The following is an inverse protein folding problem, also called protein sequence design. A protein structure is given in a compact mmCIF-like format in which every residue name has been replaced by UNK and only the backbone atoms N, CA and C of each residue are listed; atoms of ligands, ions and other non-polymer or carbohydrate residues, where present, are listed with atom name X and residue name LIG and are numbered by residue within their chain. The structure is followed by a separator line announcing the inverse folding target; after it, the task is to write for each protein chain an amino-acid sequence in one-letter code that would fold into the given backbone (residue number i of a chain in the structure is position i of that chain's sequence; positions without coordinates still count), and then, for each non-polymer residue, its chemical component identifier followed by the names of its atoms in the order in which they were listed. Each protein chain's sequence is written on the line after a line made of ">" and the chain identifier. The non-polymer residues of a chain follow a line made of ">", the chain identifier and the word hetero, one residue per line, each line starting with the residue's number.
data_IF_536908913176
#
_entry.id   IF_536908913176
#
_cell.length_a   1.000
_cell.length_b   1.000
_cell.length_c   1.000
_cell.angle_alpha   90.00
_cell.angle_beta   90.00
_cell.angle_gamma   90.00
#
_symmetry.space_group_name_H-M   'P 1'
#
loop_
_entity.id
_entity.type
_entity.pdbx_description
1 polymer ?
#
# COMPACT_ATOMS: atom_id res chain seq x y z
N UNK A 1 -10.83 2.74 16.55
CA UNK A 1 -9.50 3.83 16.15
C UNK A 1 -10.66 4.63 15.09
N UNK A 2 -10.59 5.97 15.53
CA UNK A 2 -10.96 7.04 13.90
C UNK A 2 -9.31 7.52 13.58
N UNK A 3 -10.03 8.00 12.31
CA UNK A 3 -8.93 8.49 11.41
C UNK A 3 -9.00 10.10 11.02
N UNK A 4 -8.24 11.02 10.96
CA UNK A 4 -8.33 12.19 10.61
C UNK A 4 -7.49 12.41 9.71
N UNK A 5 -7.46 12.25 7.98
CA UNK A 5 -7.23 12.26 6.88
C UNK A 5 -6.32 13.16 6.23
N UNK A 6 -5.38 13.40 6.90
CA UNK A 6 -3.96 14.51 6.80
C UNK A 6 -3.46 14.12 5.54
N UNK A 7 -2.60 13.05 5.31
CA UNK A 7 -2.27 12.61 4.02
C UNK A 7 -2.66 12.79 2.38
N UNK A 8 -1.71 12.48 1.92
CA UNK A 8 -2.41 12.61 0.36
C UNK A 8 -2.77 10.98 -0.07
N UNK A 9 -2.50 9.68 0.47
CA UNK A 9 -3.13 8.45 0.18
C UNK A 9 -4.54 9.12 0.94
N UNK A 10 -4.44 8.67 1.93
CA UNK A 10 -5.45 8.52 3.00
C UNK A 10 -6.57 7.10 2.42
N UNK A 11 -6.29 6.12 1.78
CA UNK A 11 -6.97 5.19 1.60
C UNK A 11 -7.67 4.13 2.98
N UNK A 12 -7.44 4.05 3.71
CA UNK A 12 -7.64 4.05 5.19
C UNK A 12 -9.32 4.14 5.57
N UNK A 13 -8.94 5.83 5.61
CA UNK A 13 -9.86 6.74 6.06
C UNK A 13 -11.22 6.92 4.98
N UNK A 14 -10.70 6.00 3.31
CA UNK A 14 -11.87 6.28 2.04
C UNK A 14 -12.66 5.23 2.72
N UNK A 15 -11.80 3.80 2.84
CA UNK A 15 -12.38 2.99 2.95
C UNK A 15 -13.81 2.95 4.22
N UNK A 16 -13.14 3.49 5.35
CA UNK A 16 -13.63 3.77 6.69
C UNK A 16 -14.38 4.83 6.55
N UNK A 17 -14.81 5.86 5.30
CA UNK A 17 -15.93 6.50 5.52
C UNK A 17 -15.07 8.13 6.43
N UNK A 18 -14.26 7.94 6.44
CA UNK A 18 -13.77 9.37 7.01
C UNK A 18 -12.89 10.17 6.24
N UNK A 19 -13.53 9.95 5.10
CA UNK A 19 -13.43 10.64 3.84
C UNK A 19 -11.50 10.68 3.38
N UNK A 20 -11.81 11.46 2.10
CA UNK A 20 -10.35 12.18 1.41
C UNK A 20 -9.31 12.54 1.36
N UNK A 21 -9.54 13.54 2.69
CA UNK A 21 -8.98 14.31 3.13
C UNK A 21 -8.92 15.49 4.06
N UNK A 22 -8.55 15.96 5.06
CA UNK A 22 -8.27 17.12 5.81
C UNK A 22 -8.63 18.43 5.12
N UNK A 23 -8.92 19.50 4.55
CA UNK A 23 -9.06 21.06 4.65
C UNK A 23 -8.16 22.25 5.23
N UNK A 24 -8.32 21.16 6.72
CA UNK A 24 -8.06 22.38 7.79
C UNK A 24 -8.77 23.68 8.08
N UNK A 25 -10.16 23.33 7.46
CA UNK A 25 -10.83 24.39 8.07
C UNK A 25 -12.18 23.35 8.59
N UNK A 26 -12.40 22.18 8.84
CA UNK A 26 -12.96 21.73 9.85
C UNK A 26 -12.74 21.67 11.67
N UNK A 27 -14.45 22.33 11.74
CA UNK A 27 -14.35 22.50 13.10
C UNK A 27 -14.29 21.42 14.16
N UNK A 28 -13.03 21.76 14.77
CA UNK A 28 -12.40 20.14 15.75
C UNK A 28 -13.64 19.71 16.50
N UNK A 29 -14.51 20.42 17.32
CA UNK A 29 -15.36 20.23 17.83
C UNK A 29 -16.46 19.10 17.07
N UNK A 30 -16.97 19.91 15.63
CA UNK A 30 -17.47 18.94 14.99
C UNK A 30 -16.70 17.24 14.63
N UNK A 31 -15.50 17.80 14.33
CA UNK A 31 -15.04 16.25 14.01
C UNK A 31 -14.76 15.08 15.44
N UNK A 32 -14.88 15.80 17.17
CA UNK A 32 -14.88 14.84 18.03
C UNK A 32 -16.51 14.73 18.32
N UNK A 33 -17.28 15.18 17.64
CA UNK A 33 -19.13 14.92 17.36
C UNK A 33 -18.65 13.82 16.73
N UNK A 34 -17.90 13.94 15.65
CA UNK A 34 -18.26 12.69 14.71
C UNK A 34 -17.82 11.46 15.22
N UNK A 35 -16.57 11.76 15.40
CA UNK A 35 -16.00 10.16 16.46
C UNK A 35 -17.17 9.69 17.61
N UNK A 36 -17.78 10.88 18.16
CA UNK A 36 -18.54 10.23 19.44
C UNK A 36 -19.64 9.49 18.76
N UNK A 37 -19.90 10.16 17.48
CA UNK A 37 -21.23 9.26 16.99
C UNK A 37 -20.66 8.22 16.04
N UNK A 38 -19.81 7.80 15.16
CA UNK A 38 -19.52 7.30 14.52
C UNK A 38 -19.79 5.34 15.08
N UNK A 39 -20.13 4.83 14.16
CA UNK A 39 -19.99 3.34 13.86
C UNK A 39 -19.02 2.56 14.42
N UNK A 40 -18.86 1.62 15.59
CA UNK A 40 -17.71 1.23 15.45
C UNK A 40 -17.60 -0.24 14.20
N UNK A 41 -16.60 -0.15 13.72
CA UNK A 41 -16.40 -1.50 12.61
C UNK A 41 -15.30 -2.08 12.76
N UNK A 42 -15.32 -3.56 12.48
CA UNK A 42 -14.59 -4.42 12.47
C UNK A 42 -13.34 -3.62 11.28
N UNK A 43 -11.93 -4.40 12.00
CA UNK A 43 -10.89 -4.20 10.68
C UNK A 43 -9.79 -5.21 11.01
N UNK A 44 -9.72 -6.03 9.99
CA UNK A 44 -8.47 -6.92 10.48
C UNK A 44 -7.37 -6.25 10.11
N UNK A 45 -6.22 -7.27 11.02
CA UNK A 45 -4.88 -6.13 10.88
C UNK A 45 -3.88 -7.82 10.52
N UNK A 46 -3.21 -7.73 9.88
CA UNK A 46 -2.21 -8.61 9.25
C UNK A 46 -0.44 -8.33 9.52
N UNK A 47 -0.58 -9.78 10.17
CA UNK A 47 0.98 -9.91 10.49
C UNK A 47 1.99 -9.72 9.48
N UNK A 48 3.08 -8.56 8.86
CA UNK A 48 4.07 -9.17 7.90
C UNK A 48 5.47 -9.77 8.32
N UNK A 49 6.15 -11.00 7.99
CA UNK A 49 6.82 -11.63 8.33
C UNK A 49 7.49 -11.41 7.55
N UNK A 50 8.77 -10.78 7.33
CA UNK A 50 10.05 -10.70 6.58
C UNK A 50 10.95 -11.35 7.13
N UNK A 51 11.86 -12.46 6.46
CA UNK A 51 13.05 -13.31 7.22
C UNK A 51 13.91 -13.13 6.19
N UNK A 52 15.10 -12.73 6.66
CA UNK A 52 16.30 -12.27 5.21
C UNK A 52 17.26 -13.65 5.16
N UNK A 53 17.39 -13.97 3.90
CA UNK A 53 17.99 -15.65 3.86
C UNK A 53 19.78 -15.21 3.76
N UNK A 54 19.77 -14.29 4.08
CA UNK A 54 21.37 -13.70 4.69
C UNK A 54 21.60 -12.92 5.93
N UNK A 55 22.78 -13.09 6.67
CA UNK A 55 22.68 -12.24 7.43
C UNK A 55 23.01 -10.75 7.48
N UNK A 56 22.11 -10.06 7.73
CA UNK A 56 22.01 -8.73 7.87
C UNK A 56 23.63 -8.01 8.01
N UNK A 57 23.84 -7.00 7.77
CA UNK A 57 24.80 -6.24 8.76
C UNK A 57 24.14 -5.33 9.72
N UNK A 58 25.17 -5.54 10.90
CA UNK A 58 24.73 -4.46 11.82
C UNK A 58 23.86 -3.05 11.62
N UNK A 59 24.34 -2.32 10.59
CA UNK A 59 23.76 -1.29 10.22
C UNK A 59 22.29 -1.30 9.44
N UNK A 60 22.39 -2.17 8.49
CA UNK A 60 21.08 -2.54 8.13
C UNK A 60 19.98 -3.19 9.21
N UNK A 61 20.49 -3.64 10.21
CA UNK A 61 19.26 -4.47 10.94
C UNK A 61 18.86 -3.15 11.70
N UNK A 62 20.16 -2.11 12.44
CA UNK A 62 19.13 -1.22 12.93
C UNK A 62 18.51 0.13 12.26
N UNK A 63 18.97 0.24 10.94
CA UNK A 63 17.84 0.88 10.20
C UNK A 63 16.53 0.22 10.35
N UNK A 64 16.70 -0.96 9.46
CA UNK A 64 15.25 -1.57 9.24
C UNK A 64 14.71 -1.93 10.75
N UNK A 65 15.38 -2.32 12.37
CA UNK A 65 14.91 -2.10 13.32
C UNK A 65 13.57 -1.15 13.29
N UNK A 66 14.25 -0.25 12.90
CA UNK A 66 13.64 1.70 13.47
C UNK A 66 12.17 1.57 12.71
N UNK A 67 12.59 0.67 11.15
CA UNK A 67 11.46 0.93 10.43
C UNK A 67 10.18 -0.16 10.86
N UNK A 68 10.37 -0.91 11.85
CA UNK A 68 9.52 -1.89 12.03
C UNK A 68 8.13 -1.46 13.20
N UNK A 69 7.32 -1.81 12.86
CA UNK A 69 6.60 -1.17 13.58
C UNK A 69 5.37 -2.19 14.91
N UNK A 70 6.54 -3.54 14.81
CA UNK A 70 6.25 -3.93 16.02
C UNK A 70 7.01 -4.96 16.92
N UNK A 71 6.85 -4.86 17.93
CA UNK A 71 8.10 -5.64 18.75
C UNK A 71 9.10 -6.75 18.61
N UNK A 72 9.59 -6.62 17.98
CA UNK A 72 10.98 -7.92 17.32
C UNK A 72 11.40 -8.39 19.00
N UNK A 73 11.23 -9.88 19.10
CA UNK A 73 12.11 -10.23 20.06
C UNK A 73 13.50 -10.66 19.73
N UNK A 74 14.49 -10.65 20.41
CA UNK A 74 15.94 -10.15 19.91
C UNK A 74 16.83 -11.58 19.36
N UNK A 75 15.78 -12.72 19.61
CA UNK A 75 16.37 -14.06 19.20
C UNK A 75 15.79 -14.58 17.65
N UNK A 76 15.23 -13.56 17.03
CA UNK A 76 14.69 -14.71 15.32
C UNK A 76 15.13 -13.17 14.69
N UNK A 77 16.33 -13.56 13.87
CA UNK A 77 16.39 -11.90 12.09
C UNK A 77 14.85 -11.86 11.83
N UNK A 78 13.79 -12.41 12.10
CA UNK A 78 12.55 -11.96 11.19
C UNK A 78 12.04 -10.37 11.65
N UNK A 79 11.95 -9.93 10.92
CA UNK A 79 11.06 -8.63 11.05
C UNK A 79 9.41 -8.23 11.14
N UNK A 80 9.33 -8.08 12.12
CA UNK A 80 7.47 -8.07 12.40
C UNK A 80 7.21 -6.32 11.77
N UNK A 81 6.07 -6.67 11.00
CA UNK A 81 5.04 -5.56 10.51
C UNK A 81 3.31 -5.96 10.92
N UNK A 82 3.16 -5.14 11.25
CA UNK A 82 1.33 -5.06 11.72
C UNK A 82 0.86 -3.94 10.06
N UNK A 83 0.44 -4.91 9.35
CA UNK A 83 0.07 -4.28 8.07
C UNK A 83 -1.85 -4.38 8.33
N UNK A 84 -2.12 -2.95 8.49
CA UNK A 84 -3.76 -2.43 8.18
C UNK A 84 -4.40 -1.86 6.80
N UNK A 85 -3.88 -2.19 5.87
CA UNK A 85 -3.82 -1.92 4.02
C UNK A 85 -3.40 -2.54 3.09
N UNK A 86 -2.03 -2.79 2.99
CA UNK A 86 -1.51 -3.42 1.71
C UNK A 86 0.05 -3.65 1.94
N UNK A 87 0.49 -4.10 1.44
CA UNK A 87 2.11 -4.61 1.06
C UNK A 87 1.97 -4.60 -0.29
N UNK A 88 3.05 -4.08 -0.94
CA UNK A 88 3.60 -3.51 -2.20
C UNK A 88 5.12 -4.36 -2.75
N UNK A 89 4.83 -5.15 -3.63
CA UNK A 89 6.38 -5.20 -3.83
C UNK A 89 6.91 -5.35 -5.46
N UNK A 90 8.08 -4.67 -6.05
CA UNK A 90 7.54 -4.64 -7.48
C UNK A 90 7.42 -3.08 -7.69
N UNK A 91 7.38 -2.72 -9.26
CA UNK A 91 7.09 -1.55 -9.23
C UNK A 91 6.36 -0.78 -8.82
N UNK A 92 5.05 -1.07 -8.08
CA UNK A 92 4.41 0.11 -7.28
C UNK A 92 5.58 0.65 -6.01
N UNK A 93 6.12 -0.32 -5.59
CA UNK A 93 6.87 -0.24 -4.30
C UNK A 93 8.26 0.96 -4.67
N UNK A 94 8.45 0.62 -6.06
CA UNK A 94 10.17 0.93 -6.65
C UNK A 94 9.27 2.70 -7.01
N UNK A 95 7.77 2.84 -7.27
CA UNK A 95 7.24 4.19 -7.48
C UNK A 95 7.12 4.55 -6.24
N UNK A 96 7.03 4.15 -5.19
CA UNK A 96 7.00 4.51 -3.57
C UNK A 96 7.98 5.21 -3.15
N UNK A 97 9.15 3.73 -3.30
CA UNK A 97 10.24 4.64 -3.15
C UNK A 97 11.07 6.09 -3.40
N UNK A 98 11.00 6.39 -4.98
CA UNK A 98 11.15 7.08 -5.69
C UNK A 98 10.72 8.55 -5.17
N UNK A 99 9.00 8.76 -4.63
CA UNK A 99 8.50 9.90 -4.09
C UNK A 99 8.97 10.17 -2.37
N UNK A 100 9.37 8.87 -1.85
CA UNK A 100 9.59 8.94 -0.25
C UNK A 100 10.71 9.88 -0.66
N UNK A 101 12.22 9.15 -1.54
CA UNK A 101 13.85 10.30 -1.52
C UNK A 101 13.15 11.30 -2.03
N UNK A 102 12.99 11.46 -2.89
CA UNK A 102 11.98 12.90 -2.97
C UNK A 102 11.73 13.81 -2.43
N UNK A 103 10.56 13.39 -1.64
CA UNK A 103 9.86 14.03 -0.33
C UNK A 103 11.47 14.11 1.07
N UNK A 104 11.96 13.50 1.26
CA UNK A 104 13.10 13.25 2.07
C UNK A 104 14.37 14.23 1.47
N UNK A 105 14.40 14.62 0.28
CA UNK A 105 15.66 16.01 -0.32
C UNK A 105 15.11 16.74 -0.29
N UNK A 106 13.32 16.65 -0.42
CA UNK A 106 13.00 18.93 0.00
C UNK A 106 11.33 18.43 0.61
N UNK A 107 11.54 18.60 1.71
CA UNK A 107 10.26 18.06 2.53
C UNK A 107 9.02 19.72 2.65
N UNK A 108 10.18 20.59 2.45
CA UNK A 108 8.98 21.89 2.19
C UNK A 108 8.08 22.40 1.04
N UNK A 109 8.66 21.15 0.10
CA UNK A 109 7.75 20.93 -1.35
C UNK A 109 6.93 19.95 -1.17
N UNK A 110 6.56 19.48 -0.55
CA UNK A 110 5.63 18.25 -0.02
C UNK A 110 4.04 18.87 0.58
N UNK A 111 3.94 19.85 0.87
CA UNK A 111 3.22 20.18 1.60
C UNK A 111 1.47 20.33 1.44
N UNK A 112 1.47 20.09 -0.11
CA UNK A 112 0.23 19.99 -0.91
C UNK A 112 -0.33 18.77 -1.50
N UNK A 113 -1.54 18.48 -1.46
CA UNK A 113 -1.87 17.12 -1.92
C UNK A 113 -2.12 16.90 -2.95
N UNK A 114 -2.42 18.16 -3.88
CA UNK A 114 -2.45 18.41 -5.32
C UNK A 114 -0.95 18.45 -5.77
N UNK A 115 -0.02 19.14 -5.22
CA UNK A 115 1.28 19.15 -5.58
C UNK A 115 2.04 17.34 -5.64
N UNK A 116 1.81 17.08 -4.42
CA UNK A 116 2.12 15.50 -4.22
C UNK A 116 1.53 14.50 -5.37
N UNK A 117 0.54 14.55 -6.06
CA UNK A 117 -0.44 13.46 -6.79
C UNK A 117 0.41 14.22 -8.21
N UNK A 118 0.62 15.58 -8.28
CA UNK A 118 0.80 15.78 -9.56
C UNK A 118 2.71 15.46 -9.65
N UNK A 119 3.58 15.37 -8.73
CA UNK A 119 4.89 14.76 -8.65
C UNK A 119 4.80 13.14 -8.27
N UNK A 120 4.08 12.45 -8.15
CA UNK A 120 3.13 11.09 -8.55
C UNK A 120 3.35 10.79 -9.84
N UNK A 121 2.39 11.35 -10.45
CA UNK A 121 2.15 11.21 -11.21
C UNK A 121 3.26 11.45 -12.96
N UNK A 122 3.66 12.22 -12.48
CA UNK A 122 5.38 12.49 -13.50
C UNK A 122 6.35 11.64 -13.09
N UNK A 123 6.33 10.91 -12.55
CA UNK A 123 7.24 9.23 -11.90
C UNK A 123 6.83 8.57 -12.32
N UNK A 124 5.60 7.93 -12.22
CA UNK A 124 4.90 7.22 -13.50
C UNK A 124 5.11 7.26 -14.68
N UNK A 125 4.97 8.46 -15.66
CA UNK A 125 5.03 8.66 -16.63
C UNK A 125 6.71 8.21 -17.20
N UNK A 126 7.62 8.75 -15.97
CA UNK A 126 8.88 8.73 -16.49
C UNK A 126 9.29 7.02 -16.61
N UNK A 127 8.48 6.37 -15.29
CA UNK A 127 9.14 5.30 -15.33
C UNK A 127 8.44 3.89 -16.78
N UNK A 128 7.61 5.00 -16.98
CA UNK A 128 6.73 4.19 -18.48
C UNK A 128 7.74 4.27 -19.63
N UNK A 129 8.06 5.58 -19.81
CA UNK A 129 9.56 5.60 -20.78
C UNK A 129 11.04 4.65 -20.51
N UNK A 130 11.23 4.68 -19.38
CA UNK A 130 12.31 4.19 -18.55
C UNK A 130 12.42 2.55 -18.34
N UNK A 131 13.30 1.42 -18.48
CA UNK A 131 12.56 0.14 -18.31
C UNK A 131 13.24 0.47 -17.23
N UNK A 132 11.96 -0.22 -16.30
CA UNK A 132 11.55 -0.30 -14.79
C UNK A 132 12.66 -1.42 -14.53
N UNK A 133 13.13 -1.87 -12.90
CA UNK A 133 13.83 -2.70 -12.49
C UNK A 133 13.26 -3.96 -12.46
N UNK A 134 11.75 -3.88 -12.48
CA UNK A 134 11.04 -4.86 -12.24
C UNK A 134 9.80 -5.87 -13.18
N UNK A 135 10.83 -5.56 -14.52
CA UNK A 135 10.20 -6.70 -15.67
C UNK A 135 10.53 -7.66 -15.48
N UNK A 136 11.30 -8.32 -15.05
CA UNK A 136 11.21 -9.98 -15.03
C UNK A 136 11.00 -10.23 -13.63
N UNK A 137 10.21 -9.62 -12.83
CA UNK A 137 9.95 -10.07 -11.16
C UNK A 137 9.42 -11.19 -11.13
N UNK A 138 8.32 -11.86 -12.00
CA UNK A 138 7.27 -13.07 -12.27
C UNK A 138 8.87 -13.96 -12.31
N UNK A 139 9.90 -13.71 -12.79
CA UNK A 139 11.09 -15.17 -12.91
C UNK A 139 12.09 -15.31 -11.19
N UNK A 140 11.68 -13.91 -10.78
CA UNK A 140 12.66 -13.97 -9.25
C UNK A 140 11.72 -13.56 -8.14
N UNK A 141 10.36 -14.34 -8.21
CA UNK A 141 10.07 -14.18 -7.31
C UNK A 141 8.41 -15.72 -7.22
N UNK A 142 8.70 -16.68 -6.13
CA UNK A 142 7.62 -17.66 -5.78
C UNK A 142 6.60 -17.00 -4.91
N UNK A 143 5.02 -17.62 -5.51
CA UNK A 143 3.64 -16.84 -4.02
C UNK A 143 3.51 -18.42 -3.72
N UNK A 144 3.44 -18.40 -2.94
CA UNK A 144 2.35 -19.41 -1.96
C UNK A 144 1.19 -19.19 -1.55
N UNK A 145 0.05 -19.21 -1.64
CA UNK A 145 -1.10 -18.77 -1.25
C UNK A 145 -2.12 -20.12 -0.91
N UNK A 146 -2.23 -20.31 0.71
CA UNK A 146 -3.03 -21.28 1.25
C UNK A 146 -2.55 -22.72 0.52
N UNK A 147 -1.35 -22.68 1.02
CA UNK A 147 -0.50 -24.21 0.16
C UNK A 147 -0.41 -24.38 -1.12
N UNK A 148 -1.10 -23.49 -2.17
CA UNK A 148 -0.44 -23.80 -3.56
C UNK A 148 0.51 -22.51 -4.03
N UNK A 149 1.44 -23.21 -5.03
CA UNK A 149 1.90 -22.17 -5.56
C UNK A 149 1.17 -21.82 -6.74
N UNK A 150 1.56 -20.27 -6.65
CA UNK A 150 0.92 -19.79 -7.96
C UNK A 150 1.61 -19.63 -9.25
N UNK A 151 1.21 -20.16 -10.76
CA UNK A 151 2.25 -19.90 -12.15
C UNK A 151 1.92 -18.25 -12.11
N UNK A 152 3.02 -17.81 -12.16
CA UNK A 152 3.02 -16.13 -12.09
C UNK A 152 2.68 -15.79 -13.97
N UNK A 153 2.00 -14.50 -13.89
CA UNK A 153 2.15 -14.41 -15.70
C UNK A 153 3.19 -13.18 -15.44
N UNK A 154 3.70 -12.65 -16.59
CA UNK A 154 4.41 -11.55 -16.56
C UNK A 154 4.42 -10.26 -15.72
N UNK A 155 4.42 -10.62 -14.49
CA UNK A 155 3.88 -9.62 -13.94
C UNK A 155 5.29 -8.98 -13.69
N UNK A 156 5.21 -7.04 -13.13
CA UNK A 156 6.12 -6.27 -12.27
C UNK A 156 5.64 -5.89 -11.44
N UNK A 157 5.09 -6.40 -10.55
CA UNK A 157 4.48 -5.99 -9.49
C UNK A 157 3.77 -7.01 -8.77
N UNK A 158 3.31 -7.14 -7.19
CA UNK A 158 2.14 -7.83 -6.37
C UNK A 158 1.94 -7.01 -5.71
N UNK A 159 0.69 -6.67 -5.43
CA UNK A 159 -0.26 -5.88 -4.37
C UNK A 159 -0.90 -6.83 -3.79
N UNK A 160 -0.39 -6.91 -2.08
CA UNK A 160 -1.48 -7.65 -1.06
C UNK A 160 -2.57 -6.98 -0.36
N UNK A 161 -3.62 -7.01 -0.21
CA UNK A 161 -4.38 -6.02 0.11
C UNK A 161 -5.11 -6.70 1.44
N UNK A 162 -5.52 -5.56 2.51
CA UNK A 162 -7.03 -6.19 3.22
C UNK A 162 -7.90 -4.97 3.30
N UNK A 163 -7.64 -4.03 2.66
CA UNK A 163 -8.86 -3.01 2.10
C UNK A 163 -9.02 -2.90 0.76
N UNK A 164 -9.94 -2.41 0.32
CA UNK A 164 -10.12 -2.06 -1.55
C UNK A 164 -10.07 -0.36 -1.91
N UNK A 165 -9.24 -0.34 -1.28
CA UNK A 165 -8.08 1.15 -1.28
C UNK A 165 -6.82 0.79 -1.58
N UNK A 166 -6.29 1.07 -2.92
CA UNK A 166 -4.77 1.41 -2.81
C UNK A 166 -4.27 2.77 -3.66
N UNK A 167 -3.52 3.10 -3.00
CA UNK A 167 -2.55 4.34 -4.20
C UNK A 167 -3.44 6.14 -3.94
N UNK A 168 -3.67 5.92 -3.20
CA UNK A 168 -4.82 7.16 -2.86
C UNK A 168 -6.53 6.96 -3.48
N UNK A 169 -7.17 5.97 -3.24
CA UNK A 169 -8.51 5.34 -3.17
C UNK A 169 -8.55 4.77 -4.76
N UNK A 170 -7.76 4.14 -5.53
CA UNK A 170 -7.70 3.29 -6.66
C UNK A 170 -8.15 2.01 -6.60
N UNK A 171 -9.06 1.30 -7.12
CA UNK A 171 -9.48 -0.20 -6.66
C UNK A 171 -8.65 -0.81 -7.79
N UNK A 172 -7.25 -2.02 -7.09
CA UNK A 172 -6.92 -2.85 -7.74
C UNK A 172 -7.46 -4.15 -7.76
N UNK A 173 -8.55 -4.37 -7.20
CA UNK A 173 -9.34 -5.28 -7.25
C UNK A 173 -10.30 -5.55 -8.41
N UNK A 174 -10.78 -4.26 -8.62
CA UNK A 174 -11.63 -3.88 -9.93
C UNK A 174 -13.56 -4.09 -9.39
N UNK A 175 -14.30 -3.62 -10.29
CA UNK A 175 -15.85 -3.45 -9.91
C UNK A 175 -16.57 -4.79 -10.29
N UNK A 176 -15.72 -5.77 -11.18
CA UNK A 176 -16.71 -6.54 -11.98
C UNK A 176 -16.79 -7.67 -11.16
N UNK A 177 -18.05 -8.23 -11.31
CA UNK A 177 -18.54 -9.64 -10.15
C UNK A 177 -17.51 -10.73 -11.10
N UNK A 178 -16.86 -11.70 -10.09
CA UNK A 178 -15.81 -12.32 -10.61
C UNK A 178 -16.85 -13.64 -9.89
N UNK A 179 -17.35 -14.77 -10.60
CA UNK A 179 -17.55 -15.93 -9.78
C UNK A 179 -16.82 -16.73 -9.44
N UNK A 180 -15.49 -17.17 -9.28
CA UNK A 180 -14.83 -17.00 -8.39
C UNK A 180 -14.21 -17.28 -7.23
N UNK A 181 -14.34 -15.18 -6.95
CA UNK A 181 -13.67 -14.57 -5.88
C UNK A 181 -14.80 -13.99 -5.05
N UNK A 182 -14.89 -13.70 -4.24
CA UNK A 182 -15.76 -12.77 -3.14
C UNK A 182 -15.81 -11.31 -3.42
N UNK A 183 -16.64 -10.79 -2.87
CA UNK A 183 -16.08 -9.05 -2.93
C UNK A 183 -15.25 -8.85 -1.47
N UNK A 184 -14.22 -7.81 -1.77
CA UNK A 184 -13.25 -7.74 -0.80
C UNK A 184 -14.16 -7.14 -0.24
N UNK A 185 -13.76 -7.39 1.49
CA UNK A 185 -13.73 -6.62 2.57
C UNK A 185 -12.68 -6.74 3.58
N UNK A 186 -12.77 -5.65 4.12
CA UNK A 186 -11.74 -5.75 5.73
C UNK A 186 -12.20 -6.42 6.62
N UNK A 187 -12.77 -7.10 6.99
CA UNK A 187 -13.43 -7.65 8.41
C UNK A 187 -13.78 -9.10 7.83
N UNK A 188 -13.41 -9.56 6.55
CA UNK A 188 -13.35 -11.45 6.17
C UNK A 188 -12.77 -12.23 7.08
N UNK A 189 -11.65 -12.15 7.20
CA UNK A 189 -10.36 -12.71 7.44
C UNK A 189 -9.64 -12.84 6.16
N UNK A 190 -9.41 -12.59 4.96
CA UNK A 190 -9.24 -12.80 4.04
C UNK A 190 -8.43 -11.32 3.53
N UNK A 191 -7.29 -11.86 2.30
CA UNK A 191 -6.40 -10.85 1.78
C UNK A 191 -6.08 -11.26 -0.07
N UNK A 192 -6.47 -9.90 -0.37
CA UNK A 192 -6.40 -9.96 -1.86
C UNK A 192 -5.16 -10.12 -2.54
N UNK A 193 -4.50 -11.16 -3.87
CA UNK A 193 -3.36 -10.73 -4.42
C UNK A 193 -3.61 -10.49 -5.59
N UNK A 194 -3.25 -9.36 -5.84
CA UNK A 194 -3.08 -8.67 -7.43
C UNK A 194 -1.85 -8.13 -8.36
N UNK A 195 -1.58 -8.63 -8.97
CA UNK A 195 -0.39 -8.74 -10.04
C UNK A 195 -0.50 -7.96 -10.75
N UNK A 196 0.38 -6.49 -10.79
CA UNK A 196 0.58 -5.59 -12.02
C UNK A 196 1.57 -6.22 -12.98
N UNK A 197 1.39 -5.37 -14.11
CA UNK A 197 1.98 -5.89 -15.01
C UNK A 197 2.54 -4.66 -15.79
N UNK A 198 3.09 -3.41 -15.19
CA UNK A 198 3.76 -2.15 -15.67
C UNK A 198 2.61 -1.12 -15.20
N UNK A 199 3.39 -0.03 -15.51
CA UNK A 199 2.92 1.38 -15.33
C UNK A 199 1.55 1.72 -16.13
N UNK A 200 1.59 1.06 -17.31
CA UNK A 200 0.56 1.58 -18.01
C UNK A 200 -0.54 1.11 -17.10
N UNK A 201 -0.52 -0.43 -16.37
CA UNK A 201 -1.69 -0.97 -16.02
C UNK A 201 -1.92 -0.45 -15.15
N UNK A 202 -0.84 -0.38 -14.09
CA UNK A 202 -0.84 0.52 -12.88
C UNK A 202 -1.97 2.32 -13.25
N UNK A 203 -2.14 2.54 -14.48
CA UNK A 203 -2.84 3.53 -14.84
C UNK A 203 -4.13 3.47 -15.46
N UNK A 204 -4.47 1.94 -15.83
CA UNK A 204 -5.58 1.46 -15.98
C UNK A 204 -6.34 1.69 -14.79
N UNK A 205 -5.49 1.09 -13.75
CA UNK A 205 -6.14 0.92 -12.35
C UNK A 205 -6.52 1.92 -11.59
N UNK A 206 -5.87 3.10 -11.90
CA UNK A 206 -6.08 4.37 -11.53
C UNK A 206 -7.70 5.40 -12.44
N UNK A 207 -7.42 4.70 -13.21
CA UNK A 207 -8.45 5.61 -14.32
C UNK A 207 -9.88 5.07 -14.02
N UNK A 208 -9.98 3.37 -13.66
CA UNK A 208 -10.98 2.73 -13.78
C UNK A 208 -11.14 2.03 -15.14
N UNK A 209 -10.76 2.18 -15.85
CA UNK A 209 -10.61 1.89 -16.97
C UNK A 209 -9.89 0.12 -16.89
N UNK A 210 -10.43 -0.91 -17.38
CA UNK A 210 -10.19 -1.99 -17.27
C UNK A 210 -10.84 -2.47 -18.40
#
# INVERSE_FOLDING_TARGET
>A
MAILPIGTGNDLARVLNWGSGYTGTEDPLQILRDVVNAEEIRLDRWTVVIKPDQVESDAQKKQLQIEANACNTNEDTSRIFVMNNYFGLGIDADLNLDFHLAREENPAKFNSRIHNKSVYFKMGLRKMVNQTKCKDLHQNVAIEVDGRQLELPPIEGIIVLNIHSWGAGANPWGVEKDEAFTKPTHYDGLLEVVGVTGVVHMGQIFSGLR
#
